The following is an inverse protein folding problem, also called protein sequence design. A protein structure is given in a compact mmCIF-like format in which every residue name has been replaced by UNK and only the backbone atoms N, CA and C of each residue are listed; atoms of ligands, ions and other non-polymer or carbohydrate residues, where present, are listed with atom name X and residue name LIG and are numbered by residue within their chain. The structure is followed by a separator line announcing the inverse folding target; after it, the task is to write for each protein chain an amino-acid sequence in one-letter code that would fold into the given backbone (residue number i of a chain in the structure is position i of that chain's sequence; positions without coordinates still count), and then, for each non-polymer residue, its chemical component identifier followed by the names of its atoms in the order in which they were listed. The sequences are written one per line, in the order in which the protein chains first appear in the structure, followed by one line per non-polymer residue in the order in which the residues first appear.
data_IF_961600771728
#
_entry.id   IF_961600771728
#
_cell.length_a   1.000
_cell.length_b   1.000
_cell.length_c   1.000
_cell.angle_alpha   90.00
_cell.angle_beta   90.00
_cell.angle_gamma   90.00
#
_symmetry.space_group_name_H-M   'P 1'
#
loop_
_entity.id
_entity.type
_entity.pdbx_description
1 polymer ?
#
# COMPACT_ATOMS: atom_id res chain seq x y z
N UNK A 1 22.87 -9.22 -16.10
CA UNK A 1 22.74 -9.98 -16.96
C UNK A 1 24.18 -11.08 -17.14
N UNK A 2 23.98 -11.88 -17.47
CA UNK A 2 25.49 -13.00 -17.46
C UNK A 2 26.03 -13.51 -18.78
N UNK A 3 27.13 -13.45 -19.34
CA UNK A 3 27.15 -14.01 -20.49
C UNK A 3 27.30 -12.53 -21.36
N UNK A 4 27.59 -12.84 -22.56
CA UNK A 4 27.87 -11.61 -23.30
C UNK A 4 28.87 -10.44 -23.05
N UNK A 5 28.83 -9.30 -24.28
CA UNK A 5 29.79 -8.15 -24.13
C UNK A 5 29.10 -7.01 -23.87
N UNK A 6 29.73 -6.11 -22.60
CA UNK A 6 28.68 -4.50 -22.56
C UNK A 6 29.19 -3.79 -23.34
N UNK A 7 28.66 -2.79 -23.47
CA UNK A 7 27.15 -2.27 -22.94
C UNK A 7 25.92 -3.28 -22.95
N UNK A 8 24.95 -3.57 -22.49
CA UNK A 8 23.19 -3.79 -22.79
C UNK A 8 22.53 -3.09 -23.31
N UNK A 9 22.23 -3.43 -23.86
CA UNK A 9 20.53 -2.36 -23.68
C UNK A 9 19.55 -3.33 -23.53
N UNK A 10 18.50 -2.63 -22.90
CA UNK A 10 17.07 -3.61 -22.15
C UNK A 10 15.50 -2.75 -23.11
N UNK A 11 14.69 -3.78 -23.35
CA UNK A 11 13.39 -3.11 -24.00
C UNK A 11 12.58 -3.95 -23.20
N UNK A 12 12.05 -3.04 -22.77
CA UNK A 12 10.78 -3.89 -21.26
C UNK A 12 9.44 -3.54 -22.00
N UNK A 13 8.54 -4.84 -21.64
CA UNK A 13 7.41 -4.93 -22.61
C UNK A 13 6.41 -3.38 -22.30
N UNK A 14 6.74 -3.03 -20.87
CA UNK A 14 6.01 -1.78 -20.76
C UNK A 14 6.90 -0.08 -21.62
N UNK A 15 7.49 -0.54 -22.27
CA UNK A 15 8.19 0.51 -22.97
C UNK A 15 9.20 0.94 -22.21
N UNK A 16 10.04 0.74 -21.18
CA UNK A 16 10.57 1.13 -20.11
C UNK A 16 12.14 0.42 -21.42
N UNK A 17 13.50 1.39 -20.82
CA UNK A 17 14.80 1.12 -21.54
C UNK A 17 15.70 0.86 -20.50
N UNK A 18 15.46 1.21 -19.09
CA UNK A 18 16.43 1.30 -18.47
C UNK A 18 16.53 -0.07 -17.86
N UNK A 19 18.22 -0.91 -16.59
CA UNK A 19 18.35 -1.69 -16.52
C UNK A 19 17.41 -2.26 -15.25
N UNK A 20 16.48 -1.24 -14.61
CA UNK A 20 15.93 -1.70 -13.39
C UNK A 20 14.65 -1.00 -13.99
N UNK A 21 13.55 -1.96 -13.90
CA UNK A 21 12.01 -1.60 -13.89
C UNK A 21 11.57 -0.40 -12.98
N UNK A 22 10.83 0.90 -13.03
CA UNK A 22 10.69 1.78 -11.91
C UNK A 22 8.93 1.86 -12.16
N UNK A 23 8.23 2.17 -11.11
CA UNK A 23 7.23 2.75 -10.75
C UNK A 23 6.11 1.87 -12.00
N UNK A 24 6.56 0.52 -11.41
CA UNK A 24 5.43 -0.61 -11.82
C UNK A 24 4.04 -1.26 -11.45
N UNK A 25 3.04 -1.63 -11.73
CA UNK A 25 2.25 -2.40 -10.79
C UNK A 25 2.24 -3.86 -11.21
N UNK A 26 1.55 -3.84 -10.09
CA UNK A 26 1.32 -6.12 -10.44
C UNK A 26 1.32 -6.63 -11.95
N UNK A 27 1.88 -7.44 -12.48
CA UNK A 27 1.54 -8.42 -13.75
C UNK A 27 3.31 -8.78 -13.97
N UNK A 28 3.28 -9.46 -15.32
CA UNK A 28 4.46 -9.52 -15.71
C UNK A 28 4.67 -8.87 -16.88
N UNK A 29 6.65 -9.13 -16.44
CA UNK A 29 7.23 -7.78 -17.22
C UNK A 29 8.15 -9.14 -18.42
N UNK A 30 8.40 -8.89 -19.56
CA UNK A 30 9.18 -9.43 -20.43
C UNK A 30 10.37 -8.13 -20.53
N UNK A 31 11.28 -8.76 -20.93
CA UNK A 31 12.74 -7.95 -21.34
C UNK A 31 13.48 -8.68 -22.02
N UNK A 32 13.87 -7.30 -23.32
CA UNK A 32 14.66 -7.95 -24.40
C UNK A 32 15.73 -7.24 -23.76
N UNK A 33 17.07 -8.44 -23.59
CA UNK A 33 18.39 -7.42 -23.39
C UNK A 33 19.47 -7.81 -24.65
N UNK A 34 19.96 -6.99 -24.84
CA UNK A 34 20.95 -6.93 -26.38
C UNK A 34 22.12 -6.33 -26.15
N UNK A 35 23.25 -6.97 -25.76
CA UNK A 35 24.87 -7.03 -26.04
C UNK A 35 25.08 -6.06 -26.88
N UNK A 36 26.47 -5.73 -27.14
CA UNK A 36 26.95 -4.79 -28.08
C UNK A 36 27.51 -5.74 -29.37
N UNK A 37 27.26 -6.89 -29.41
CA UNK A 37 27.68 -7.48 -30.50
C UNK A 37 25.99 -7.84 -31.32
N UNK A 38 24.63 -7.19 -30.68
CA UNK A 38 23.85 -7.68 -31.11
C UNK A 38 23.01 -8.76 -30.91
N UNK A 39 23.47 -9.50 -29.98
CA UNK A 39 22.87 -10.83 -29.39
C UNK A 39 22.32 -10.52 -27.84
N UNK A 40 21.07 -11.05 -28.42
CA UNK A 40 19.64 -10.92 -28.24
C UNK A 40 19.25 -12.34 -26.56
N UNK A 41 18.67 -11.64 -25.63
CA UNK A 41 18.27 -12.81 -24.61
C UNK A 41 17.21 -12.12 -24.42
N UNK A 42 15.79 -12.81 -23.93
CA UNK A 42 14.42 -12.39 -23.39
C UNK A 42 14.58 -12.93 -22.25
N UNK A 43 14.14 -12.21 -21.22
CA UNK A 43 13.78 -12.37 -19.51
C UNK A 43 12.61 -11.86 -19.11
N UNK A 44 11.79 -12.35 -18.50
CA UNK A 44 10.38 -12.20 -17.89
C UNK A 44 10.38 -12.11 -16.33
N UNK A 45 10.12 -11.21 -15.44
CA UNK A 45 9.23 -11.24 -14.33
C UNK A 45 8.35 -10.79 -14.10
N UNK A 46 7.77 -11.67 -13.20
CA UNK A 46 6.61 -11.49 -12.38
C UNK A 46 6.13 -10.50 -11.14
N UNK A 47 6.10 -9.41 -11.30
CA UNK A 47 5.60 -9.07 -10.08
C UNK A 47 3.76 -9.35 -9.45
N UNK A 48 4.13 -9.76 -8.37
CA UNK A 48 2.63 -10.30 -7.49
C UNK A 48 2.94 -9.69 -6.18
N UNK A 49 1.31 -9.60 -5.64
CA UNK A 49 1.24 -9.59 -4.32
C UNK A 49 1.22 -11.36 -3.75
N UNK A 50 2.11 -11.13 -2.48
CA UNK A 50 1.92 -12.38 -2.05
C UNK A 50 0.80 -12.69 -0.48
N UNK A 51 0.67 -11.11 -0.13
CA UNK A 51 -0.50 -10.65 0.91
C UNK A 51 0.76 -10.56 2.18
N UNK A 52 2.12 -10.86 2.34
CA UNK A 52 3.14 -10.18 3.11
C UNK A 52 3.71 -9.16 2.73
N UNK A 53 3.79 -8.80 1.41
CA UNK A 53 4.41 -7.40 1.19
C UNK A 53 3.21 -6.48 0.96
N UNK A 54 3.23 -5.36 2.43
CA UNK A 54 1.84 -4.47 2.41
C UNK A 54 2.54 -3.19 1.64
N UNK A 55 1.85 -2.88 0.30
CA UNK A 55 2.33 -2.00 -0.31
C UNK A 55 1.69 -0.35 0.11
N UNK A 56 1.08 -0.53 1.22
CA UNK A 56 0.33 0.46 2.07
C UNK A 56 0.90 0.31 3.24
N UNK A 57 0.71 2.40 3.51
CA UNK A 57 1.69 2.72 5.39
C UNK A 57 0.50 3.17 5.53
N UNK A 58 0.09 2.08 7.05
CA UNK A 58 -0.82 2.60 8.21
C UNK A 58 0.00 3.44 8.99
N UNK A 59 -0.29 4.48 9.20
CA UNK A 59 0.32 5.50 10.33
C UNK A 59 -0.23 5.11 11.62
N UNK A 60 0.48 5.04 12.98
CA UNK A 60 0.47 4.42 14.11
C UNK A 60 -0.09 5.87 15.19
N UNK A 61 0.27 6.92 14.15
CA UNK A 61 -0.51 8.03 15.60
C UNK A 61 -0.99 9.33 14.51
N UNK A 62 -2.06 9.72 14.74
CA UNK A 62 -2.66 11.00 13.74
C UNK A 62 -2.96 12.16 15.24
N UNK A 63 -3.26 13.39 15.07
CA UNK A 63 -3.26 14.77 16.10
C UNK A 63 -4.58 15.28 15.26
N UNK A 64 -5.82 14.79 15.63
CA UNK A 64 -7.20 15.26 15.29
C UNK A 64 -7.28 16.78 15.98
N UNK A 65 -6.39 17.86 16.08
CA UNK A 65 -6.62 19.10 16.89
C UNK A 65 -7.04 20.68 15.19
N UNK A 66 -7.27 20.19 14.27
CA UNK A 66 -7.98 21.03 13.83
C UNK A 66 -6.35 21.83 12.70
N UNK A 67 -5.46 21.65 12.90
CA UNK A 67 -4.52 22.61 12.56
C UNK A 67 -3.92 22.09 11.04
N UNK A 68 -4.44 21.19 10.26
CA UNK A 68 -4.51 20.94 8.74
C UNK A 68 -3.48 20.05 8.68
N UNK A 69 -3.16 19.07 9.34
CA UNK A 69 -1.78 18.68 9.79
C UNK A 69 -2.17 16.86 10.14
N UNK A 70 -1.89 16.01 9.71
CA UNK A 70 -2.52 14.51 10.16
C UNK A 70 -3.87 14.93 11.40
N UNK A 71 -4.25 15.76 10.57
CA UNK A 71 -6.48 15.79 11.30
C UNK A 71 -6.68 14.77 11.08
N UNK A 72 -6.29 13.41 10.24
CA UNK A 72 -7.14 12.77 9.80
C UNK A 72 -5.90 11.26 9.90
N UNK A 73 -6.93 10.39 9.76
CA UNK A 73 -5.96 8.67 9.69
C UNK A 73 -6.25 8.38 8.52
N UNK A 74 -5.21 8.99 7.39
CA UNK A 74 -4.84 8.81 6.25
C UNK A 74 -3.91 7.21 5.92
N UNK A 75 -4.42 6.74 5.40
CA UNK A 75 -3.72 5.21 4.99
C UNK A 75 -3.42 5.71 3.45
N UNK A 76 -2.40 5.31 2.91
CA UNK A 76 -1.78 5.38 2.15
C UNK A 76 -1.62 3.84 1.24
N UNK A 77 -1.86 3.82 -0.21
CA UNK A 77 -2.04 2.89 -1.12
C UNK A 77 -3.41 2.18 -0.90
N UNK A 78 -4.33 2.66 -0.96
CA UNK A 78 -5.26 2.11 -0.63
C UNK A 78 -5.77 1.88 -1.95
N UNK A 79 -5.31 2.41 -2.93
CA UNK A 79 -6.07 2.51 -4.64
C UNK A 79 -5.82 1.31 -5.05
N UNK A 80 -5.25 0.20 -4.55
CA UNK A 80 -5.25 -1.26 -5.36
C UNK A 80 -6.36 -1.94 -4.55
N UNK A 81 -6.97 -1.94 -3.04
CA UNK A 81 -7.83 -2.38 -2.59
C UNK A 81 -9.17 -1.36 -2.50
N UNK A 82 -10.47 -1.85 -3.85
CA UNK A 82 -11.30 -0.58 -3.66
C UNK A 82 -12.30 -1.34 -2.48
N UNK A 83 -12.11 -2.42 -2.65
CA UNK A 83 -13.72 -3.33 -1.60
C UNK A 83 -12.71 -3.62 0.00
N UNK A 84 -11.36 -2.70 0.53
CA UNK A 84 -11.20 -2.86 1.97
C UNK A 84 -12.25 -2.23 3.14
N UNK A 85 -12.35 -3.28 3.93
CA UNK A 85 -13.46 -2.70 4.93
C UNK A 85 -12.37 -2.58 6.37
N UNK A 86 -12.30 -0.93 6.49
CA UNK A 86 -11.56 -0.17 8.03
C UNK A 86 -12.30 -0.55 8.92
N UNK A 87 -12.25 -0.76 10.06
CA UNK A 87 -12.82 -0.26 11.38
C UNK A 87 -12.03 -0.86 12.44
N UNK A 88 -12.72 0.53 13.26
CA UNK A 88 -12.17 0.98 14.51
C UNK A 88 -12.53 0.71 15.68
N UNK A 89 -11.70 0.27 16.99
CA UNK A 89 -12.63 -0.35 18.33
C UNK A 89 -12.04 0.37 19.36
N UNK A 90 -12.85 0.98 20.35
CA UNK A 90 -12.16 1.01 22.06
C UNK A 90 -11.31 -0.47 22.38
N UNK A 91 -10.74 -0.30 23.51
CA UNK A 91 -10.15 -0.94 24.47
C UNK A 91 -11.05 -2.41 24.68
N UNK A 92 -12.60 -2.00 25.13
CA UNK A 92 -13.45 -2.52 25.03
C UNK A 92 -14.05 -3.81 23.73
N UNK A 93 -13.56 -3.40 22.78
CA UNK A 93 -14.34 -4.10 21.35
C UNK A 93 -15.41 -3.36 20.86
N UNK A 94 -15.35 -2.50 21.12
CA UNK A 94 -16.82 -2.06 20.80
C UNK A 94 -16.35 -0.78 19.41
N UNK A 95 -17.43 -1.02 18.40
CA UNK A 95 -16.91 -0.65 17.25
C UNK A 95 -16.91 1.27 17.10
N UNK A 96 -16.12 1.87 16.73
CA UNK A 96 -16.36 3.12 17.22
C UNK A 96 -16.31 3.77 15.84
N UNK A 97 -15.84 3.35 14.22
CA UNK A 97 -15.98 3.59 13.15
C UNK A 97 -15.53 2.28 11.94
N UNK A 98 -16.65 2.47 10.96
CA UNK A 98 -16.42 1.47 9.86
C UNK A 98 -16.43 2.66 8.71
N UNK A 99 -15.51 1.54 7.45
CA UNK A 99 -15.26 2.54 6.33
C UNK A 99 -15.15 0.90 5.30
N UNK A 100 -15.89 0.95 4.25
CA UNK A 100 -16.11 0.22 3.34
C UNK A 100 -15.53 1.28 1.72
N UNK A 101 -13.91 0.91 1.47
CA UNK A 101 -13.13 1.53 -0.03
C UNK A 101 -13.21 2.41 1.01
N UNK A 102 -12.67 2.84 2.52
CA UNK A 102 -12.21 4.10 3.26
C UNK A 102 -12.31 6.10 2.27
N UNK A 103 -12.99 5.92 1.78
CA UNK A 103 -13.17 7.16 0.78
C UNK A 103 -13.07 8.33 1.56
N UNK A 104 -13.33 8.52 2.70
CA UNK A 104 -13.11 9.63 4.12
C UNK A 104 -12.42 9.12 5.37
N UNK A 105 -11.03 9.12 5.44
CA UNK A 105 -10.66 9.37 6.09
C UNK A 105 -10.92 9.43 7.97
N UNK A 106 -10.72 8.90 8.83
CA UNK A 106 -11.56 8.55 10.29
C UNK A 106 -10.64 9.88 10.59
N UNK A 107 -11.58 10.91 11.43
CA UNK A 107 -10.82 11.94 12.10
C UNK A 107 -11.18 12.18 14.06
N UNK A 108 -11.01 10.94 13.90
CA UNK A 108 -10.98 10.67 15.27
C UNK A 108 -11.75 10.57 16.28
N UNK A 109 -13.54 10.66 16.10
CA UNK A 109 -14.99 10.95 16.05
C UNK A 109 -15.88 9.92 16.54
N UNK A 110 -16.88 10.07 17.18
CA UNK A 110 -17.65 8.79 17.28
C UNK A 110 -19.07 9.39 17.59
N UNK A 111 -19.61 9.42 16.48
CA UNK A 111 -21.38 9.75 16.40
C UNK A 111 -21.25 11.54 16.49
N UNK A 112 -20.45 12.40 16.00
CA UNK A 112 -20.26 13.41 16.10
C UNK A 112 -19.38 13.80 17.38
N UNK A 113 -18.85 13.30 18.07
CA UNK A 113 -17.94 13.77 19.47
C UNK A 113 -16.38 13.25 19.27
N UNK A 114 -15.87 14.11 19.46
CA UNK A 114 -14.38 13.69 19.58
C UNK A 114 -13.60 12.70 20.63
N UNK A 115 -13.19 11.75 20.35
CA UNK A 115 -12.77 10.85 20.86
C UNK A 115 -12.04 11.37 21.79
N UNK A 116 -11.79 10.57 23.39
CA UNK A 116 -10.30 10.72 24.01
C UNK A 116 -8.65 10.64 23.68
N UNK A 117 -8.08 11.19 23.81
CA UNK A 117 -6.43 10.56 23.68
C UNK A 117 -6.49 9.57 24.02
N UNK A 118 -5.69 8.77 23.34
CA UNK A 118 -5.33 7.41 23.63
C UNK A 118 -5.23 6.26 22.44
N UNK A 119 -5.47 5.15 22.98
CA UNK A 119 -4.90 4.31 21.67
C UNK A 119 -6.25 3.26 21.57
N UNK A 120 -6.09 3.12 20.07
CA UNK A 120 -7.53 2.01 19.59
C UNK A 120 -7.12 1.42 18.88
N UNK A 121 -8.10 0.30 18.46
CA UNK A 121 -7.69 -0.76 17.55
C UNK A 121 -8.08 -1.10 16.60
N UNK A 122 -7.80 -1.27 15.04
CA UNK A 122 -8.14 -0.90 13.91
C UNK A 122 -8.10 -2.88 13.43
N UNK A 123 -9.01 -2.83 12.78
CA UNK A 123 -9.25 -3.97 11.66
C UNK A 123 -9.10 -3.83 10.41
N UNK A 124 -8.24 -3.96 9.11
CA UNK A 124 -8.28 -4.03 7.98
C UNK A 124 -8.37 -5.09 7.33
N UNK A 125 -9.60 -5.62 6.76
CA UNK A 125 -9.50 -6.91 5.59
C UNK A 125 -9.86 -6.13 4.17
N UNK A 126 -8.68 -6.37 3.82
CA UNK A 126 -8.46 -6.38 2.04
C UNK A 126 -9.67 -7.03 1.26
N UNK A 127 -10.13 -7.65 1.57
CA UNK A 127 -11.58 -8.89 0.45
C UNK A 127 -11.04 -9.16 -0.55
N UNK A 128 -9.32 -9.53 -0.54
CA UNK A 128 -8.74 -10.49 -0.85
C UNK A 128 -8.68 -11.93 -0.48
N UNK A 129 -9.03 -12.44 0.00
CA UNK A 129 -8.69 -13.84 0.72
C UNK A 129 -6.94 -14.03 1.57
N UNK A 130 -6.78 -12.59 2.03
CA UNK A 130 -5.77 -12.80 2.91
C UNK A 130 -6.25 -12.65 4.43
N UNK A 131 -5.82 -12.56 5.40
CA UNK A 131 -6.26 -12.47 7.00
C UNK A 131 -6.21 -10.95 7.05
N UNK A 132 -6.72 -10.63 8.10
CA UNK A 132 -7.34 -8.98 8.16
C UNK A 132 -5.95 -8.41 8.95
N UNK A 133 -5.74 -7.54 8.36
CA UNK A 133 -4.99 -6.64 9.33
C UNK A 133 -5.29 -6.28 10.91
N UNK A 134 -4.58 -6.29 11.70
CA UNK A 134 -4.81 -5.93 13.30
C UNK A 134 -3.50 -4.70 13.60
N UNK A 135 -4.24 -3.86 14.35
CA UNK A 135 -3.39 -3.03 15.07
C UNK A 135 -3.71 -1.98 15.76
N UNK A 136 -3.08 -1.60 16.51
CA UNK A 136 -3.30 -0.04 17.22
C UNK A 136 -3.07 1.62 16.34
N UNK A 137 -3.58 2.17 17.07
CA UNK A 137 -3.67 3.57 16.20
C UNK A 137 -4.22 4.54 17.51
N UNK A 138 -3.09 5.48 17.45
CA UNK A 138 -3.22 6.39 18.85
C UNK A 138 -3.77 8.30 18.42
N UNK A 139 -4.30 8.37 19.15
CA UNK A 139 -4.94 9.81 18.73
C UNK A 139 -4.43 10.69 20.07
N UNK A 140 -3.49 11.67 19.46
CA UNK A 140 -2.85 12.82 19.76
C UNK A 140 -3.91 14.15 20.01
N UNK A 141 -3.55 15.07 20.56
CA UNK A 141 -4.20 16.22 20.49
C UNK A 141 -3.22 17.10 20.67
#
# INVERSE_FOLDING_TARGET
PYGGTMPYTYLWSNGQITEDLQNIKIGEYTVLITDFNGCQKLDSISVSFDGSDNCFFIPTLFTPNGDGIHDTWLIDGLDLYPDILVQVFNRWGQLLFESSGYPDPWDGTHNGNELPIGAYYYVIDLNNDTPPLNGAITIKR
#
